data_IF_450225941949
#
_entry.id   IF_450225941949
#
_cell.length_a   1.000
_cell.length_b   1.000
_cell.length_c   1.000
_cell.angle_alpha   90.00
_cell.angle_beta   90.00
_cell.angle_gamma   90.00
#
_symmetry.space_group_name_H-M   'P 1'
#
loop_
_entity.id
_entity.type
_entity.pdbx_description
1 polymer ?
#
# COMPACT_ATOMS: atom_id res chain seq x y z
N UNK A 1 10.27 5.59 -10.82
CA UNK A 1 9.29 7.21 -10.22
C UNK A 1 8.17 7.01 -9.47
N UNK A 2 8.08 5.70 -8.96
CA UNK A 2 7.02 5.46 -7.81
C UNK A 2 7.61 5.80 -6.65
N UNK A 3 9.09 5.49 -5.96
CA UNK A 3 9.70 5.97 -4.95
C UNK A 3 9.42 7.56 -4.85
N UNK A 4 9.69 8.67 -6.05
CA UNK A 4 9.79 9.86 -5.93
C UNK A 4 8.32 10.27 -5.57
N UNK A 5 7.19 9.88 -6.49
CA UNK A 5 5.59 10.05 -5.93
C UNK A 5 5.37 9.63 -5.06
N UNK A 6 5.91 8.32 -4.23
CA UNK A 6 5.45 8.51 -2.55
C UNK A 6 6.11 9.46 -1.39
N UNK A 7 7.15 10.09 -2.04
CA UNK A 7 8.31 10.54 -1.10
C UNK A 7 7.51 12.13 -1.10
N UNK A 8 6.99 12.51 -2.34
CA UNK A 8 6.26 13.49 -3.04
C UNK A 8 4.97 14.23 -2.15
N UNK A 9 4.04 12.97 -2.20
CA UNK A 9 2.72 12.80 -1.63
C UNK A 9 3.20 13.15 0.15
N UNK A 10 4.36 12.50 1.00
CA UNK A 10 4.56 12.57 2.09
C UNK A 10 5.35 13.87 2.43
N UNK A 11 6.16 14.36 1.31
CA UNK A 11 6.30 15.89 1.82
C UNK A 11 5.14 16.72 1.90
N UNK A 12 4.13 16.54 1.01
CA UNK A 12 2.73 17.88 0.70
C UNK A 12 1.88 17.39 1.60
N UNK A 13 2.01 16.54 2.41
CA UNK A 13 0.80 16.12 3.33
C UNK A 13 1.81 15.98 4.72
N UNK A 14 2.90 16.24 4.85
CA UNK A 14 3.53 16.54 6.41
C UNK A 14 3.57 17.50 6.55
N UNK A 15 3.78 18.14 7.66
CA UNK A 15 3.69 19.21 8.40
C UNK A 15 4.69 20.46 7.62
N UNK A 16 5.05 20.37 6.59
CA UNK A 16 5.74 21.22 6.03
C UNK A 16 4.74 22.14 4.94
N UNK A 17 4.01 20.92 4.74
CA UNK A 17 2.97 22.37 3.53
C UNK A 17 1.41 21.73 3.80
N UNK A 18 1.12 20.65 4.83
CA UNK A 18 -0.18 20.20 5.47
C UNK A 18 -1.52 20.07 3.84
N UNK A 19 -0.90 19.64 2.92
CA UNK A 19 -2.12 20.01 2.00
C UNK A 19 -2.81 18.41 1.81
N UNK A 20 -4.10 18.25 1.28
CA UNK A 20 -4.47 16.67 0.93
C UNK A 20 -4.30 16.30 -0.52
N UNK A 21 -3.87 15.68 -0.33
CA UNK A 21 -4.00 14.80 -2.27
C UNK A 21 -4.79 14.29 -2.34
N UNK A 22 -5.82 14.91 -3.33
CA UNK A 22 -7.22 14.15 -3.94
C UNK A 22 -6.96 13.29 -4.72
N UNK A 23 -5.77 13.52 -5.47
CA UNK A 23 -5.68 12.52 -6.93
C UNK A 23 -3.87 12.47 -7.26
N UNK A 24 -3.37 11.21 -7.58
CA UNK A 24 -2.09 11.07 -7.76
C UNK A 24 -2.52 10.04 -9.02
N UNK A 25 -0.97 10.76 -10.15
CA UNK A 25 -0.86 10.52 -11.29
C UNK A 25 0.25 9.55 -11.88
N UNK A 26 0.64 8.94 -11.78
CA UNK A 26 2.25 8.61 -11.97
C UNK A 26 2.48 7.70 -13.28
N UNK A 27 3.46 8.10 -14.24
CA UNK A 27 3.44 7.63 -15.60
C UNK A 27 4.18 8.58 -16.31
N UNK A 28 4.64 7.73 -17.87
CA UNK A 28 5.17 8.54 -18.77
C UNK A 28 4.42 9.37 -19.60
N UNK A 29 3.75 10.53 -18.55
CA UNK A 29 2.40 11.49 -19.34
C UNK A 29 3.41 12.48 -20.82
N UNK A 30 4.77 13.04 -20.50
CA UNK A 30 5.65 13.65 -21.13
C UNK A 30 6.72 13.50 -20.89
N UNK A 31 7.55 13.06 -22.30
CA UNK A 31 8.81 12.51 -22.32
C UNK A 31 9.67 13.63 -22.59
N UNK A 32 11.22 13.67 -22.65
CA UNK A 32 12.02 14.64 -23.50
C UNK A 32 13.03 13.63 -24.02
N UNK A 33 12.51 12.59 -24.86
CA UNK A 33 13.19 11.50 -25.34
C UNK A 33 14.11 10.66 -24.57
N UNK A 34 15.30 10.47 -24.41
CA UNK A 34 16.04 9.79 -23.54
C UNK A 34 16.65 10.31 -22.28
N UNK A 35 16.01 11.71 -21.87
CA UNK A 35 16.24 12.24 -20.74
C UNK A 35 16.59 11.71 -19.54
N UNK A 36 17.09 10.98 -18.67
CA UNK A 36 16.85 11.05 -16.95
C UNK A 36 16.43 11.60 -16.23
N UNK A 37 14.95 11.66 -16.01
CA UNK A 37 14.38 12.86 -15.23
C UNK A 37 13.33 12.57 -14.57
N UNK A 38 12.49 13.54 -13.97
CA UNK A 38 10.77 13.24 -13.57
C UNK A 38 10.91 14.58 -13.28
N UNK A 39 9.75 15.03 -13.57
CA UNK A 39 8.77 16.28 -13.50
C UNK A 39 7.50 16.02 -12.29
N UNK A 40 7.52 16.58 -11.61
CA UNK A 40 6.24 16.58 -10.93
C UNK A 40 5.25 18.51 -10.88
N UNK A 41 4.50 17.59 -11.12
CA UNK A 41 3.73 18.85 -11.35
C UNK A 41 1.92 18.88 -10.75
N UNK A 42 1.66 20.13 -9.63
CA UNK A 42 0.80 20.01 -8.56
C UNK A 42 -0.25 21.00 -9.31
N UNK A 43 -1.77 20.34 -8.83
CA UNK A 43 -2.76 21.08 -9.51
C UNK A 43 -4.00 21.51 -8.35
N UNK A 44 -3.87 22.42 -8.61
CA UNK A 44 -5.34 23.28 -7.15
C UNK A 44 -6.49 22.45 -7.60
N UNK A 45 -7.05 21.59 -6.58
CA UNK A 45 -8.20 20.99 -7.56
C UNK A 45 -9.50 21.63 -6.00
N UNK A 46 -10.58 21.84 -7.18
CA UNK A 46 -12.06 21.76 -6.08
C UNK A 46 -12.71 20.82 -6.86
N UNK A 47 -14.15 20.31 -6.45
CA UNK A 47 -14.74 19.57 -6.40
C UNK A 47 -15.14 19.35 -7.92
N UNK A 48 -15.61 20.32 -8.83
CA UNK A 48 -15.84 20.70 -9.96
C UNK A 48 -14.55 20.29 -10.61
N UNK A 49 -13.26 20.37 -10.92
CA UNK A 49 -11.91 20.35 -11.34
C UNK A 49 -12.12 19.07 -11.05
N UNK A 50 -12.52 18.08 -9.71
CA UNK A 50 -12.04 16.61 -9.57
C UNK A 50 -13.23 15.67 -10.47
N UNK A 51 -13.93 16.50 -10.68
CA UNK A 51 -15.35 15.19 -11.77
C UNK A 51 -14.75 15.64 -12.57
N UNK A 52 -14.17 16.63 -13.47
CA UNK A 52 -13.64 16.74 -14.85
C UNK A 52 -12.23 15.99 -14.85
N UNK A 53 -11.82 15.62 -13.89
CA UNK A 53 -10.71 14.48 -14.56
C UNK A 53 -11.08 13.05 -14.37
N UNK A 54 -12.21 13.13 -13.64
CA UNK A 54 -12.52 11.66 -13.15
C UNK A 54 -13.62 11.13 -14.67
N UNK A 55 -14.26 12.43 -15.50
CA UNK A 55 -14.82 12.30 -16.50
C UNK A 55 -14.60 11.15 -17.37
N UNK A 56 -15.23 9.98 -18.22
CA UNK A 56 -14.79 9.05 -18.99
C UNK A 56 -14.14 10.05 -20.08
N UNK A 57 -13.03 9.39 -20.90
CA UNK A 57 -12.22 9.70 -22.06
C UNK A 57 -11.72 8.69 -22.66
N UNK A 58 -11.88 8.65 -23.92
CA UNK A 58 -11.10 7.77 -24.80
C UNK A 58 -9.55 8.17 -25.13
N UNK A 59 -9.27 8.54 -24.09
CA UNK A 59 -7.27 9.18 -24.38
C UNK A 59 -7.11 7.81 -23.67
N UNK A 60 -5.80 7.55 -24.64
CA UNK A 60 -5.35 6.09 -24.73
C UNK A 60 -4.18 6.01 -23.41
N UNK A 61 -3.41 7.66 -23.27
CA UNK A 61 -2.59 7.37 -21.97
C UNK A 61 -3.30 8.14 -20.58
N UNK A 62 -4.39 8.42 -20.78
CA UNK A 62 -5.30 8.50 -19.17
C UNK A 62 -5.24 7.74 -18.75
N UNK A 63 -4.82 7.91 -17.45
CA UNK A 63 -5.06 7.16 -16.27
C UNK A 63 -6.30 6.62 -16.07
N UNK A 64 -7.11 5.52 -16.63
CA UNK A 64 -8.39 5.42 -16.06
C UNK A 64 -8.71 5.21 -14.80
N UNK A 65 -9.12 6.37 -13.55
CA UNK A 65 -9.38 6.21 -12.77
C UNK A 65 -8.80 5.30 -11.44
N UNK A 66 -7.41 5.73 -11.14
CA UNK A 66 -7.11 4.64 -10.38
C UNK A 66 -7.57 5.29 -8.59
N UNK A 67 -7.79 4.32 -8.46
CA UNK A 67 -8.41 4.57 -7.46
C UNK A 67 -7.58 5.04 -5.95
N UNK A 68 -8.22 6.31 -5.13
CA UNK A 68 -7.86 7.42 -4.18
C UNK A 68 -6.67 6.60 -3.82
N UNK A 69 -5.16 7.31 -4.22
CA UNK A 69 -3.69 7.18 -3.69
C UNK A 69 -3.99 7.10 -1.88
N UNK A 70 -3.78 6.45 -1.31
CA UNK A 70 -3.37 6.15 -0.23
C UNK A 70 -4.22 4.84 1.01
N UNK A 71 -5.14 4.55 -0.11
CA UNK A 71 -6.08 3.15 0.35
C UNK A 71 -5.12 1.72 -0.21
N UNK A 72 -4.29 1.37 0.56
CA UNK A 72 -3.92 -0.10 0.22
C UNK A 72 -5.19 -1.10 0.60
N UNK A 73 -5.80 -1.80 -1.10
CA UNK A 73 -6.89 -2.22 -0.45
C UNK A 73 -6.57 -3.50 0.53
N UNK A 74 -7.21 -3.28 1.36
CA UNK A 74 -7.30 -3.94 2.70
C UNK A 74 -7.91 -5.61 2.20
N UNK A 75 -7.08 -6.26 2.29
CA UNK A 75 -6.89 -7.35 1.60
C UNK A 75 -7.68 -7.97 2.56
N UNK A 76 -8.82 -8.48 2.60
CA UNK A 76 -9.82 -8.99 3.66
C UNK A 76 -8.39 -9.76 4.63
N UNK A 77 -8.32 -9.92 5.75
CA UNK A 77 -7.69 -10.22 6.20
C UNK A 77 -7.75 -12.28 6.96
N UNK A 78 -6.70 -12.53 5.99
CA UNK A 78 -6.90 -13.98 6.28
C UNK A 78 -8.03 -14.46 7.59
N UNK A 79 -9.23 -14.75 7.58
CA UNK A 79 -9.84 -14.98 8.72
C UNK A 79 -9.45 -16.41 8.98
N UNK A 80 -8.16 -16.71 10.48
CA UNK A 80 -7.95 -17.52 11.02
C UNK A 80 -9.25 -18.54 11.06
N UNK A 81 -9.46 -19.61 10.84
CA UNK A 81 -11.03 -20.74 11.27
C UNK A 81 -10.55 -20.49 12.67
N UNK A 82 -11.78 -19.76 13.19
CA UNK A 82 -11.65 -20.59 14.27
C UNK A 82 -11.29 -21.71 15.25
N UNK A 83 -10.61 -21.92 15.39
CA UNK A 83 -10.24 -23.33 16.59
C UNK A 83 -11.04 -23.95 17.38
N UNK A 84 -12.35 -24.49 17.37
CA UNK A 84 -12.89 -24.82 18.03
C UNK A 84 -12.28 -25.63 19.13
N UNK A 85 -12.34 -24.70 20.22
CA UNK A 85 -11.58 -25.41 21.73
C UNK A 85 -13.04 -26.63 22.03
N UNK A 86 -12.74 -27.94 21.59
CA UNK A 86 -13.35 -28.76 22.07
C UNK A 86 -12.56 -29.41 23.61
N UNK A 87 -12.87 -29.28 24.59
CA UNK A 87 -12.36 -29.36 26.17
C UNK A 87 -12.67 -30.85 25.85
N UNK A 88 -11.51 -32.12 26.18
CA UNK A 88 -11.83 -33.53 26.27
C UNK A 88 -10.20 -33.87 27.01
N UNK A 89 -10.25 -34.49 28.14
CA UNK A 89 -9.33 -34.68 29.29
C UNK A 89 -8.67 -35.70 28.88
N UNK A 90 -7.67 -35.63 29.31
CA UNK A 90 -6.59 -36.52 29.89
C UNK A 90 -6.11 -37.70 29.51
N UNK A 91 -4.79 -38.31 28.95
CA UNK A 91 -4.08 -39.63 29.96
C UNK A 91 -2.57 -39.43 29.23
N UNK A 92 -1.49 -39.66 30.19
CA UNK A 92 0.17 -39.59 30.36
C UNK A 92 0.51 -40.18 29.13
N UNK A 93 1.55 -39.79 28.80
CA UNK A 93 2.98 -40.36 27.99
C UNK A 93 3.92 -39.30 28.10
N UNK A 94 4.71 -38.99 28.99
CA UNK A 94 5.45 -40.16 29.34
C UNK A 94 7.01 -39.54 29.41
N UNK A 95 7.34 -38.72 30.15
CA UNK A 95 8.82 -38.16 30.30
C UNK A 95 10.05 -38.47 29.21
N UNK A 96 10.27 -38.61 28.29
CA UNK A 96 11.62 -39.22 27.70
C UNK A 96 12.44 -37.77 26.91
N UNK A 97 11.71 -36.62 26.57
CA UNK A 97 12.31 -36.05 25.63
C UNK A 97 13.20 -34.45 26.61
N UNK A 98 12.80 -34.24 27.80
CA UNK A 98 13.60 -33.48 28.16
C UNK A 98 15.53 -34.26 28.27
N UNK A 99 15.89 -34.80 28.09
CA UNK A 99 17.24 -35.45 28.54
C UNK A 99 18.20 -34.89 26.93
N UNK A 100 17.54 -34.44 26.07
CA UNK A 100 18.79 -34.39 24.93
C UNK A 100 19.19 -32.87 24.63
N UNK A 101 18.45 -31.94 25.51
CA UNK A 101 18.68 -30.02 25.07
C UNK A 101 19.66 -30.09 26.74
N UNK A 102 20.33 -30.85 27.29
CA UNK A 102 21.06 -30.59 28.28
C UNK A 102 22.63 -30.64 27.86
N UNK A 103 22.77 -31.90 26.47
CA UNK A 103 24.01 -31.97 26.35
C UNK A 103 24.70 -30.96 25.08
N UNK A 104 23.76 -30.45 24.86
CA UNK A 104 24.88 -29.71 23.10
C UNK A 104 25.06 -27.96 23.91
N UNK A 105 25.64 -27.87 24.65
CA UNK A 105 26.32 -26.47 25.18
C UNK A 105 27.41 -26.97 26.52
N UNK A 106 28.63 -27.17 26.59
CA UNK A 106 29.54 -27.26 26.66
C UNK A 106 30.84 -27.12 25.57
#
# INVERSE_FOLDING_TARGET
ISVAARDAIRVLEGSAYGLVVARCYVGAYMTALDMSGISISLLKITDASLAFLDAPTLAAAWPHAVAAVGREPALPAPQMPEVATAAGSGSDIGSAEQSILAAAIK
#
